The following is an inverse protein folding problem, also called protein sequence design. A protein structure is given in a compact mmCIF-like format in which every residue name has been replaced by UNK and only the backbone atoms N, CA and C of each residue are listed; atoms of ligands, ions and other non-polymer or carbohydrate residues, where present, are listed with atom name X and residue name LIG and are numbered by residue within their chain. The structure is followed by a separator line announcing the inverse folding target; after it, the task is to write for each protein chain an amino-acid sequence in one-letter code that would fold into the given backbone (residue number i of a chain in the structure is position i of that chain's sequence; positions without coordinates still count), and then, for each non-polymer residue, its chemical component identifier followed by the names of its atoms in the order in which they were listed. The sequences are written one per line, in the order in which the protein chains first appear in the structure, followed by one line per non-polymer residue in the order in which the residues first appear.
data_IF_474818143939
#
_entry.id   IF_474818143939
#
_cell.length_a   1.000
_cell.length_b   1.000
_cell.length_c   1.000
_cell.angle_alpha   90.00
_cell.angle_beta   90.00
_cell.angle_gamma   90.00
#
_symmetry.space_group_name_H-M   'P 1'
#
loop_
_entity.id
_entity.type
_entity.pdbx_description
1 polymer ?
#
# COMPACT_ATOMS: atom_id res chain seq x y z
N UNK A 1 6.08 -5.13 -13.57
CA UNK A 1 5.13 -5.89 -13.15
C UNK A 1 3.81 -6.20 -14.50
N UNK A 2 3.03 -6.66 -14.66
CA UNK A 2 1.61 -6.79 -15.60
C UNK A 2 0.89 -6.02 -14.71
N UNK A 3 -0.11 -6.06 -15.64
CA UNK A 3 -1.42 -5.36 -15.21
C UNK A 3 -2.18 -6.61 -14.52
N UNK A 4 -2.16 -7.76 -14.80
CA UNK A 4 -2.57 -8.64 -14.05
C UNK A 4 -2.14 -9.11 -12.62
N UNK A 5 -0.77 -8.75 -12.74
CA UNK A 5 -0.04 -9.02 -11.56
C UNK A 5 -0.05 -7.97 -10.52
N UNK A 6 -0.57 -6.32 -10.83
CA UNK A 6 -0.94 -5.40 -9.92
C UNK A 6 -2.10 -6.07 -9.48
N UNK A 7 -3.16 -6.01 -10.61
CA UNK A 7 -4.61 -6.34 -9.52
C UNK A 7 -4.73 -7.59 -8.54
N UNK A 8 -3.66 -8.60 -9.03
CA UNK A 8 -3.54 -9.65 -8.06
C UNK A 8 -2.97 -9.40 -7.10
N UNK A 9 -1.88 -8.30 -6.73
CA UNK A 9 -1.43 -7.86 -5.57
C UNK A 9 -2.10 -6.99 -4.86
N UNK A 10 -2.86 -5.99 -5.35
CA UNK A 10 -3.97 -4.92 -5.01
C UNK A 10 -4.95 -5.88 -4.24
N UNK A 11 -5.72 -6.88 -4.73
CA UNK A 11 -6.39 -7.88 -3.83
C UNK A 11 -6.16 -8.93 -2.99
N UNK A 12 -4.65 -9.37 -2.90
CA UNK A 12 -4.06 -10.11 -2.20
C UNK A 12 -4.09 -8.93 -0.67
N UNK A 13 -3.83 -7.74 -0.75
CA UNK A 13 -3.62 -6.86 0.27
C UNK A 13 -4.65 -6.60 1.18
N UNK A 14 -6.00 -6.05 -0.11
CA UNK A 14 -6.68 -5.68 0.86
C UNK A 14 -7.69 -6.88 1.39
N UNK A 15 -7.74 -8.25 0.64
CA UNK A 15 -7.96 -9.62 1.35
C UNK A 15 -7.66 -9.72 2.27
N UNK A 16 -6.10 -9.68 2.98
CA UNK A 16 -5.36 -9.90 4.36
C UNK A 16 -5.85 -8.65 5.53
N UNK A 17 -5.80 -7.39 4.60
CA UNK A 17 -6.72 -6.21 5.49
C UNK A 17 -8.22 -6.16 6.37
N UNK A 18 -8.90 -7.23 5.44
CA UNK A 18 -10.25 -7.62 5.57
C UNK A 18 -10.43 -8.68 6.59
N UNK A 19 -9.45 -9.72 6.40
CA UNK A 19 -9.95 -10.75 6.96
C UNK A 19 -8.90 -10.80 8.62
N UNK A 20 -7.90 -9.30 8.39
CA UNK A 20 -7.81 -8.58 9.78
C UNK A 20 -8.73 -7.69 10.82
N UNK A 21 -9.53 -7.41 10.02
CA UNK A 21 -10.73 -6.36 10.66
C UNK A 21 -9.29 -5.17 10.93
N UNK A 22 -8.54 -4.82 9.71
CA UNK A 22 -7.64 -3.68 9.92
C UNK A 22 -8.78 -2.44 9.03
N UNK A 23 -8.81 -1.36 9.66
CA UNK A 23 -9.77 -0.49 9.02
C UNK A 23 -8.53 0.33 7.72
N UNK A 24 -8.76 0.63 6.45
CA UNK A 24 -8.19 0.91 5.57
C UNK A 24 -9.01 2.33 4.72
N UNK A 25 -8.58 3.05 4.05
CA UNK A 25 -8.74 3.82 2.74
C UNK A 25 -8.37 3.32 1.89
N UNK A 26 -9.27 3.33 0.92
CA UNK A 26 -8.61 2.92 -0.45
C UNK A 26 -8.63 4.03 -1.63
N UNK A 27 -7.59 4.59 -2.21
CA UNK A 27 -7.14 5.33 -3.07
C UNK A 27 -6.64 5.28 -4.61
N UNK A 28 -7.76 5.20 -5.43
CA UNK A 28 -7.46 5.05 -6.70
C UNK A 28 -6.31 6.23 -7.38
N UNK A 29 -5.14 5.84 -7.68
CA UNK A 29 -4.51 5.85 -8.16
C UNK A 29 -4.51 6.61 -9.57
N UNK A 30 -5.53 6.35 -10.53
CA UNK A 30 -5.59 6.25 -11.42
C UNK A 30 -6.37 7.34 -12.07
N UNK A 31 -7.53 7.91 -11.07
CA UNK A 31 -7.84 8.89 -11.12
C UNK A 31 -7.17 10.78 -11.33
N UNK A 32 -5.72 10.44 -10.26
CA UNK A 32 -4.90 11.71 -10.61
C UNK A 32 -4.18 11.44 -10.99
N UNK A 33 -2.89 12.15 -11.46
CA UNK A 33 -1.90 11.98 -11.51
C UNK A 33 -1.11 12.47 -10.09
N UNK A 34 -1.78 13.43 -9.60
CA UNK A 34 -0.96 14.21 -7.91
C UNK A 34 -1.24 13.06 -6.96
N UNK A 35 -1.97 12.07 -7.16
CA UNK A 35 -1.93 10.75 -6.30
C UNK A 35 -0.84 9.80 -6.62
N UNK A 36 -0.83 9.43 -7.75
CA UNK A 36 0.46 8.85 -8.22
C UNK A 36 1.76 9.36 -7.69
N UNK A 37 1.81 10.79 -8.13
CA UNK A 37 3.20 11.13 -8.00
C UNK A 37 3.36 11.41 -6.02
N UNK A 38 2.14 11.54 -5.48
CA UNK A 38 2.56 11.50 -3.61
C UNK A 38 2.60 9.87 -3.03
N UNK A 39 1.88 9.35 -3.70
CA UNK A 39 2.21 7.45 -3.56
C UNK A 39 4.05 7.01 -3.97
N UNK A 40 4.27 7.38 -5.06
CA UNK A 40 6.05 7.43 -5.01
C UNK A 40 6.87 8.22 -4.47
N UNK A 41 6.25 9.40 -3.80
CA UNK A 41 7.24 10.38 -2.47
C UNK A 41 7.43 9.76 -1.42
N UNK A 42 6.04 8.95 -1.00
CA UNK A 42 5.67 8.81 0.19
C UNK A 42 6.70 7.08 0.07
N UNK A 43 6.34 5.98 -0.97
CA UNK A 43 7.22 5.13 -1.28
C UNK A 43 8.71 5.40 -1.10
N UNK A 44 9.24 6.98 -1.51
CA UNK A 44 10.95 7.55 -1.87
C UNK A 44 11.30 6.51 -3.27
N UNK A 45 10.06 6.29 -3.81
CA UNK A 45 10.79 5.74 -5.95
C UNK A 45 9.56 5.74 -6.43
N UNK A 46 10.48 6.99 -7.43
CA UNK A 46 9.98 7.60 -8.88
C UNK A 46 8.95 6.43 -9.38
N UNK A 47 9.52 5.03 -9.41
CA UNK A 47 9.03 4.11 -10.14
C UNK A 47 8.20 3.03 -9.20
N UNK A 48 8.00 3.75 -7.93
CA UNK A 48 6.89 2.54 -7.91
C UNK A 48 5.66 2.68 -8.23
N UNK A 49 5.28 1.19 -8.61
CA UNK A 49 3.56 0.54 -8.71
C UNK A 49 3.06 0.44 -7.35
N UNK A 50 1.52 0.46 -8.08
CA UNK A 50 0.56 0.06 -6.41
C UNK A 50 0.85 -1.73 -6.56
N UNK A 51 0.03 -2.57 -5.43
CA UNK A 51 -0.40 -1.44 -4.33
C UNK A 51 0.98 -1.16 -3.43
N UNK A 52 0.52 -0.01 -2.51
CA UNK A 52 1.22 0.72 -1.65
C UNK A 52 0.46 1.05 -0.72
N UNK A 53 1.09 0.69 0.53
CA UNK A 53 0.50 0.98 2.00
C UNK A 53 1.24 1.64 2.65
N UNK A 54 0.37 3.09 3.29
CA UNK A 54 0.91 4.37 3.74
C UNK A 54 0.29 4.42 5.15
N UNK A 55 0.90 4.28 6.14
CA UNK A 55 0.62 4.37 7.73
C UNK A 55 0.89 5.65 7.92
N UNK A 56 -0.60 6.56 8.29
CA UNK A 56 -0.71 7.97 8.31
C UNK A 56 -0.03 8.83 9.80
N UNK A 57 0.46 7.20 11.18
CA UNK A 57 1.16 7.50 11.90
C UNK A 57 1.93 6.89 12.29
N UNK A 58 3.16 7.33 13.09
CA UNK A 58 4.69 7.08 13.67
C UNK A 58 4.49 5.85 14.18
N UNK A 59 3.84 4.68 13.76
CA UNK A 59 4.31 3.34 14.16
C UNK A 59 6.05 2.96 14.40
N UNK A 60 5.92 2.89 15.87
CA UNK A 60 7.50 2.68 15.96
C UNK A 60 7.77 1.46 14.75
N UNK A 61 9.18 2.23 14.50
CA UNK A 61 9.73 0.74 13.29
C UNK A 61 9.64 -0.86 13.70
N UNK A 62 9.69 -1.20 15.23
CA UNK A 62 9.19 -2.72 15.31
C UNK A 62 7.73 -2.89 15.61
N UNK A 63 6.69 -2.00 15.55
CA UNK A 63 5.23 -2.42 15.50
C UNK A 63 4.75 -2.39 14.16
N UNK A 64 5.78 -2.02 12.76
CA UNK A 64 5.42 -1.85 11.98
C UNK A 64 6.05 -3.67 11.15
N UNK A 65 7.33 -3.46 11.80
CA UNK A 65 7.66 -5.57 10.62
C UNK A 65 7.17 -6.42 11.62
N UNK A 66 6.53 -6.40 12.79
CA UNK A 66 5.37 -7.28 13.51
C UNK A 66 3.96 -7.14 12.36
N UNK A 67 3.53 -5.65 12.48
CA UNK A 67 2.30 -5.95 12.01
C UNK A 67 1.99 -6.23 10.47
N UNK A 68 3.30 -5.78 9.77
CA UNK A 68 3.73 -6.68 8.37
C UNK A 68 4.00 -7.61 8.01
N UNK A 69 4.67 -8.93 9.04
CA UNK A 69 4.87 -9.93 9.55
C UNK A 69 6.21 -10.04 8.58
N UNK A 70 7.14 -8.97 8.66
CA UNK A 70 8.66 -9.10 7.91
C UNK A 70 9.75 -9.57 8.97
N UNK A 71 9.52 -10.26 9.72
CA UNK A 71 9.99 -11.16 10.97
C UNK A 71 9.37 -11.92 11.46
#
# INVERSE_FOLDING_TARGET
MSGLSIKYQQSEVTRILDGKCIQYQLVDISQDNALRDEMRALAGNPKATPPQILFVEAVEQNTLQEFLKLA
#
